data_IF_575929020914
#
_entry.id   IF_575929020914
#
_cell.length_a   1.000
_cell.length_b   1.000
_cell.length_c   1.000
_cell.angle_alpha   90.00
_cell.angle_beta   90.00
_cell.angle_gamma   90.00
#
_symmetry.space_group_name_H-M   'P 1'
#
loop_
_entity.id
_entity.type
_entity.pdbx_description
1 polymer ?
#
# COMPACT_ATOMS: atom_id res chain seq x y z
N UNK A 1 13.05 19.66 31.01
CA UNK A 1 13.23 18.82 30.50
C UNK A 1 11.97 17.69 29.75
N UNK A 2 11.89 18.54 28.55
CA UNK A 2 10.98 17.52 27.38
C UNK A 2 10.97 16.17 27.89
N UNK A 3 9.81 15.36 27.72
CA UNK A 3 9.88 13.67 27.63
C UNK A 3 9.86 13.53 26.76
N UNK A 4 11.20 12.29 26.60
CA UNK A 4 10.94 11.87 24.97
C UNK A 4 10.17 11.01 24.36
N UNK A 5 9.01 10.73 25.12
CA UNK A 5 7.79 10.07 23.74
C UNK A 5 7.35 10.53 23.02
N UNK A 6 7.59 12.38 23.28
CA UNK A 6 6.43 13.02 22.48
C UNK A 6 7.23 13.56 20.75
N UNK A 7 8.36 13.39 21.50
CA UNK A 7 9.09 14.00 19.79
C UNK A 7 9.45 12.44 19.14
N UNK A 8 9.40 11.32 19.46
CA UNK A 8 9.74 9.68 18.91
C UNK A 8 8.41 9.42 18.03
N UNK A 9 6.88 9.63 18.30
CA UNK A 9 6.13 9.55 17.83
C UNK A 9 5.84 10.77 16.61
N UNK A 10 6.25 11.78 16.58
CA UNK A 10 5.92 12.71 15.55
C UNK A 10 7.08 12.70 14.57
N UNK A 11 8.46 12.03 15.01
CA UNK A 11 9.02 11.42 13.95
C UNK A 11 8.81 10.06 13.45
N UNK A 12 8.35 9.12 14.12
CA UNK A 12 7.48 8.22 13.20
C UNK A 12 6.57 8.14 12.25
N UNK A 13 5.96 9.47 12.99
CA UNK A 13 4.48 9.28 11.84
C UNK A 13 5.27 10.00 10.34
N UNK A 14 6.08 11.33 10.94
CA UNK A 14 6.85 12.28 9.56
C UNK A 14 7.73 10.68 8.66
N UNK A 15 8.29 10.31 9.43
CA UNK A 15 8.48 8.68 8.12
C UNK A 15 8.32 8.33 7.64
N UNK A 16 6.59 7.47 8.55
CA UNK A 16 5.79 7.27 7.84
C UNK A 16 5.26 7.69 6.73
N UNK A 17 4.35 8.96 6.39
CA UNK A 17 4.09 9.68 5.91
C UNK A 17 5.16 9.87 4.75
N UNK A 18 6.95 9.92 5.12
CA UNK A 18 7.48 10.16 3.97
C UNK A 18 8.05 8.61 2.93
N UNK A 19 7.71 7.62 3.84
CA UNK A 19 7.41 6.54 3.14
C UNK A 19 6.44 6.60 1.85
N UNK A 20 5.50 6.70 2.70
CA UNK A 20 3.83 6.54 2.04
C UNK A 20 3.97 7.72 0.96
N UNK A 21 5.03 8.77 0.88
CA UNK A 21 4.38 9.61 0.09
C UNK A 21 5.52 9.40 -0.97
N UNK A 22 6.72 9.06 -0.60
CA UNK A 22 7.89 8.63 -1.27
C UNK A 22 7.75 7.50 -2.18
N UNK A 23 7.34 6.22 -1.70
CA UNK A 23 6.78 5.25 -2.08
C UNK A 23 5.43 5.33 -3.40
N UNK A 24 4.22 5.46 -3.12
CA UNK A 24 3.49 6.47 -3.67
C UNK A 24 4.09 7.45 -5.00
N UNK A 25 5.35 8.31 -4.93
CA UNK A 25 5.98 8.76 -5.72
C UNK A 25 6.58 8.00 -6.39
N UNK A 26 7.57 6.98 -6.08
CA UNK A 26 8.25 6.10 -5.95
C UNK A 26 8.12 5.13 -7.23
N UNK A 27 6.32 4.85 -6.63
CA UNK A 27 5.63 3.73 -7.69
C UNK A 27 5.37 3.94 -8.96
N UNK A 28 4.51 5.46 -8.97
CA UNK A 28 4.04 6.34 -9.82
C UNK A 28 5.28 6.74 -11.37
N UNK A 29 6.55 7.00 -10.53
CA UNK A 29 7.37 7.33 -11.43
C UNK A 29 8.43 6.30 -11.58
N UNK A 30 8.35 5.55 -11.17
CA UNK A 30 9.40 4.32 -11.31
C UNK A 30 9.04 3.37 -12.76
N UNK A 31 9.52 3.77 -13.52
CA UNK A 31 10.75 3.40 -14.72
C UNK A 31 11.91 2.78 -13.85
N UNK A 32 12.16 2.83 -12.28
CA UNK A 32 12.73 2.28 -11.61
C UNK A 32 13.14 0.51 -11.99
N UNK A 33 13.79 -0.14 -12.16
CA UNK A 33 13.72 -1.64 -11.95
C UNK A 33 12.81 -1.93 -12.51
N UNK A 34 12.09 -1.73 -13.93
CA UNK A 34 11.34 -2.17 -15.04
C UNK A 34 10.06 -2.70 -14.62
N UNK A 35 9.74 -2.06 -12.96
CA UNK A 35 8.23 -2.64 -12.78
C UNK A 35 6.86 -1.68 -13.41
N UNK A 36 6.09 -2.22 -13.99
CA UNK A 36 5.03 -1.34 -14.74
C UNK A 36 3.71 -2.16 -13.91
N UNK A 37 2.26 -1.11 -14.13
CA UNK A 37 1.35 -1.42 -13.67
C UNK A 37 0.45 -1.11 -14.50
N UNK A 38 -0.72 -2.15 -14.58
CA UNK A 38 -1.64 -2.10 -15.84
C UNK A 38 -3.32 -2.24 -15.40
N UNK A 39 -3.91 -1.45 -15.77
CA UNK A 39 -5.09 -2.81 -15.79
C UNK A 39 -5.77 -3.49 -16.49
N UNK A 40 -6.48 -4.14 -16.07
CA UNK A 40 -6.86 -5.41 -17.53
C UNK A 40 -8.27 -4.94 -17.52
N UNK A 41 -8.19 -4.02 -18.62
CA UNK A 41 -9.20 -4.08 -19.51
C UNK A 41 -9.01 -4.27 -21.30
N UNK A 42 -10.51 -4.06 -21.49
CA UNK A 42 -11.69 -3.83 -21.55
C UNK A 42 -12.17 -5.58 -22.06
N UNK A 43 -11.60 -6.47 -22.27
CA UNK A 43 -12.04 -7.63 -22.80
C UNK A 43 -11.83 -8.79 -21.20
N UNK A 44 -12.72 -10.25 -21.64
CA UNK A 44 -12.61 -10.67 -20.17
C UNK A 44 -11.53 -12.09 -20.97
N UNK A 45 -10.98 -11.44 -22.16
CA UNK A 45 -10.11 -12.26 -22.86
C UNK A 45 -9.22 -13.53 -21.82
N UNK A 46 -8.73 -13.05 -20.81
CA UNK A 46 -7.41 -13.35 -19.96
C UNK A 46 -8.64 -14.34 -18.59
N UNK A 47 -9.83 -14.61 -18.82
CA UNK A 47 -10.50 -15.58 -18.07
C UNK A 47 -10.81 -16.99 -17.74
N UNK A 48 -10.30 -17.43 -16.70
CA UNK A 48 -10.72 -17.23 -15.12
C UNK A 48 -9.35 -16.54 -15.06
N UNK A 49 -8.25 -16.34 -15.40
CA UNK A 49 -7.04 -16.04 -14.54
C UNK A 49 -6.79 -14.82 -14.21
N UNK A 50 -7.36 -14.15 -15.01
CA UNK A 50 -7.39 -12.52 -14.62
C UNK A 50 -9.15 -12.13 -15.58
N UNK A 51 -9.51 -11.27 -14.33
CA UNK A 51 -10.69 -10.76 -14.34
C UNK A 51 -10.78 -9.34 -14.78
N UNK A 52 -11.79 -8.92 -15.62
CA UNK A 52 -12.00 -7.26 -15.88
C UNK A 52 -11.96 -6.36 -14.47
N UNK A 53 -11.11 -5.35 -14.07
CA UNK A 53 -10.78 -4.92 -13.21
C UNK A 53 -10.02 -5.50 -12.13
N UNK A 54 -9.03 -6.17 -12.66
CA UNK A 54 -7.75 -6.58 -11.80
C UNK A 54 -6.68 -5.90 -12.55
N UNK A 55 -5.99 -5.39 -11.74
CA UNK A 55 -4.74 -4.87 -11.93
C UNK A 55 -3.28 -5.48 -11.73
N UNK A 56 -2.75 -5.65 -12.92
CA UNK A 56 -1.24 -6.67 -13.13
C UNK A 56 0.04 -5.61 -12.61
N UNK A 57 0.53 -6.24 -11.89
CA UNK A 57 2.21 -5.80 -11.81
C UNK A 57 2.67 -6.44 -12.82
N UNK A 58 3.64 -5.91 -13.79
CA UNK A 58 4.45 -6.32 -14.48
C UNK A 58 6.25 -5.87 -14.40
N UNK A 59 7.19 -7.11 -14.02
CA UNK A 59 8.17 -6.89 -14.34
C UNK A 59 8.78 -6.95 -16.04
N UNK A 60 9.61 -6.08 -16.50
CA UNK A 60 10.32 -5.87 -17.36
C UNK A 60 11.43 -7.60 -17.35
N UNK A 61 11.49 -8.13 -18.15
CA UNK A 61 12.51 -9.11 -17.99
C UNK A 61 13.00 -9.44 -19.36
N UNK A 62 14.63 -10.22 -19.93
CA UNK A 62 14.73 -10.60 -20.72
C UNK A 62 14.28 -11.26 -21.68
N UNK A 63 13.80 -11.26 -22.38
CA UNK A 63 13.27 -11.56 -23.86
C UNK A 63 13.23 -13.12 -23.89
N UNK A 64 14.32 -13.73 -23.61
CA UNK A 64 14.86 -15.26 -23.66
C UNK A 64 14.44 -15.85 -22.74
N UNK A 65 14.26 -14.75 -21.26
CA UNK A 65 13.69 -15.93 -20.08
C UNK A 65 12.13 -15.73 -19.80
N UNK A 66 11.57 -15.64 -21.00
CA UNK A 66 10.47 -15.36 -20.86
C UNK A 66 9.71 -17.16 -21.79
N UNK A 67 8.94 -18.01 -21.13
CA UNK A 67 8.67 -19.76 -21.49
C UNK A 67 7.25 -19.95 -21.62
N UNK A 68 6.94 -20.90 -22.39
CA UNK A 68 5.75 -21.10 -22.43
C UNK A 68 4.79 -21.57 -21.43
N UNK A 69 3.69 -21.16 -21.03
CA UNK A 69 2.92 -20.03 -19.90
C UNK A 69 2.94 -19.26 -19.04
N UNK A 70 3.97 -18.28 -19.42
CA UNK A 70 4.25 -17.03 -19.14
C UNK A 70 3.00 -16.04 -19.59
N UNK A 71 2.62 -15.18 -18.95
CA UNK A 71 1.43 -14.40 -19.24
C UNK A 71 2.14 -13.10 -19.08
N UNK A 72 2.42 -12.59 -20.08
CA UNK A 72 3.01 -11.23 -20.77
C UNK A 72 2.41 -10.16 -20.84
N UNK A 73 2.41 -8.60 -20.72
CA UNK A 73 2.08 -7.50 -21.54
C UNK A 73 3.13 -7.23 -22.39
N UNK A 74 1.90 -6.75 -23.98
CA UNK A 74 3.01 -6.55 -24.84
C UNK A 74 1.80 -5.71 -25.77
N UNK A 75 2.65 -5.20 -26.68
CA UNK A 75 1.62 -4.59 -27.41
C UNK A 75 1.71 -5.27 -29.14
N UNK A 76 0.64 -5.47 -29.94
CA UNK A 76 0.48 -5.87 -30.78
C UNK A 76 1.94 -5.82 -32.14
N UNK A 77 2.58 -6.67 -32.86
CA UNK A 77 3.13 -6.47 -33.72
C UNK A 77 2.05 -5.84 -34.65
N UNK A 78 2.81 -5.05 -35.58
CA UNK A 78 2.71 -4.89 -36.82
C UNK A 78 3.25 -5.33 -38.40
N UNK A 79 2.77 -5.86 -39.00
CA UNK A 79 3.41 -6.19 -40.14
C UNK A 79 4.30 -5.13 -40.77
N UNK A 80 5.44 -5.60 -41.09
CA UNK A 80 6.54 -4.60 -41.44
C UNK A 80 6.98 -3.93 -40.83
N UNK A 81 7.19 -3.94 -39.02
CA UNK A 81 8.08 -3.82 -38.31
C UNK A 81 7.34 -2.86 -37.29
N UNK A 82 7.69 -2.82 -35.77
CA UNK A 82 7.04 -2.02 -34.99
C UNK A 82 6.19 -2.93 -34.44
N UNK A 83 5.48 -1.66 -33.23
CA UNK A 83 4.31 -2.38 -32.10
C UNK A 83 3.20 -1.83 -32.34
N UNK A 84 1.90 -2.19 -32.09
CA UNK A 84 0.82 -0.89 -31.75
C UNK A 84 0.87 0.04 -30.76
N UNK A 85 -0.38 1.33 -30.46
CA UNK A 85 -0.14 1.63 -29.30
C UNK A 85 -1.10 0.84 -28.62
N UNK A 86 -1.77 0.20 -28.55
CA UNK A 86 -2.69 -0.42 -28.02
C UNK A 86 -1.73 -2.00 -26.78
N UNK A 87 -2.20 -1.71 -26.28
CA UNK A 87 -1.40 -3.18 -24.58
C UNK A 87 -2.03 -4.18 -24.93
N UNK A 88 -1.78 -4.87 -24.74
CA UNK A 88 -2.80 -6.25 -24.55
C UNK A 88 -1.61 -7.96 -23.10
N UNK A 89 -2.76 -8.28 -22.41
CA UNK A 89 -2.31 -9.19 -22.01
C UNK A 89 -2.89 -10.49 -22.25
N UNK A 90 -1.96 -11.42 -22.53
CA UNK A 90 -2.26 -13.09 -22.46
C UNK A 90 -1.44 -13.73 -22.47
N UNK A 91 -1.03 -15.10 -22.50
CA UNK A 91 -0.50 -16.28 -21.83
C UNK A 91 0.60 -16.44 -23.22
N UNK A 92 1.83 -17.02 -23.19
CA UNK A 92 2.37 -17.70 -24.15
C UNK A 92 2.12 -18.92 -24.39
N UNK A 93 1.63 -19.04 -25.83
CA UNK A 93 1.62 -20.64 -25.95
C UNK A 93 2.34 -21.37 -26.42
N UNK A 94 3.54 -20.37 -27.32
CA UNK A 94 4.14 -21.36 -28.07
C UNK A 94 5.64 -20.59 -28.24
N UNK A 95 6.65 -20.90 -28.78
CA UNK A 95 7.94 -19.80 -28.57
C UNK A 95 7.97 -20.18 -30.47
N UNK A 96 8.66 -19.62 -31.04
CA UNK A 96 9.09 -19.83 -33.04
C UNK A 96 10.80 -19.08 -32.88
N UNK A 97 11.08 -19.57 -34.26
CA UNK A 97 12.14 -18.57 -34.63
C UNK A 97 11.90 -16.72 -35.29
N UNK A 98 10.46 -16.23 -34.80
CA UNK A 98 10.23 -15.62 -35.28
C UNK A 98 9.56 -14.91 -33.93
N UNK A 99 8.80 -15.68 -33.13
CA UNK A 99 8.67 -14.43 -32.55
C UNK A 99 7.65 -15.52 -30.86
N UNK A 100 7.42 -14.74 -30.11
CA UNK A 100 6.32 -15.45 -28.87
C UNK A 100 4.75 -15.50 -29.53
N UNK A 101 4.02 -16.89 -29.50
CA UNK A 101 2.53 -16.68 -29.86
C UNK A 101 2.05 -16.96 -28.47
N UNK A 102 1.10 -16.08 -28.40
CA UNK A 102 -0.01 -15.83 -27.17
C UNK A 102 -1.68 -16.63 -27.24
N UNK A 103 -1.88 -16.38 -26.50
CA UNK A 103 -3.61 -16.67 -26.96
C UNK A 103 -4.34 -16.42 -25.15
N UNK A 104 -5.55 -15.93 -24.90
CA UNK A 104 -6.14 -15.69 -24.02
C UNK A 104 -6.53 -16.73 -23.76
N UNK A 105 -6.44 -16.50 -22.11
CA UNK A 105 -7.28 -17.75 -21.26
C UNK A 105 -8.36 -18.17 -21.45
N UNK A 106 -9.27 -17.34 -21.69
CA UNK A 106 -10.54 -17.40 -22.02
C UNK A 106 -11.17 -18.18 -23.36
N UNK A 107 -11.22 -19.18 -23.76
CA UNK A 107 -11.50 -19.99 -24.60
C UNK A 107 -12.78 -19.68 -25.79
N UNK A 108 -13.94 -19.22 -25.00
CA UNK A 108 -14.86 -18.85 -25.48
C UNK A 108 -14.82 -17.56 -26.20
N UNK A 109 -13.89 -16.68 -25.99
CA UNK A 109 -13.45 -15.49 -26.40
C UNK A 109 -12.07 -15.27 -27.30
N UNK A 110 -11.29 -16.68 -27.35
CA UNK A 110 -10.08 -16.51 -28.03
C UNK A 110 -9.77 -18.24 -27.92
N UNK A 111 -10.32 -18.81 -29.30
CA UNK A 111 -10.66 -20.41 -29.72
C UNK A 111 -9.07 -20.70 -29.74
N UNK A 112 -8.42 -19.93 -30.98
CA UNK A 112 -7.18 -20.10 -30.75
C UNK A 112 -6.42 -19.03 -31.13
N UNK A 113 -5.11 -19.30 -31.01
CA UNK A 113 -3.57 -18.46 -30.79
C UNK A 113 -3.75 -17.16 -31.60
N UNK A 114 -2.97 -16.28 -31.02
CA UNK A 114 -3.44 -15.06 -31.70
C UNK A 114 -2.94 -14.84 -32.77
N UNK A 115 -1.95 -15.12 -33.74
CA UNK A 115 -1.04 -15.59 -34.86
C UNK A 115 -1.94 -17.30 -35.21
N UNK A 116 -1.80 -17.73 -36.56
CA UNK A 116 -2.04 -16.26 -37.47
C UNK A 116 -3.26 -15.71 -37.88
N UNK A 117 -4.05 -15.50 -36.90
CA UNK A 117 -5.33 -14.73 -37.10
C UNK A 117 -5.10 -13.36 -36.97
N UNK A 118 -4.75 -12.63 -36.59
CA UNK A 118 -4.74 -11.18 -36.40
C UNK A 118 -3.27 -10.09 -36.19
N UNK A 119 -2.18 -10.75 -35.53
CA UNK A 119 -0.88 -10.51 -35.20
C UNK A 119 0.62 -11.58 -35.83
N UNK A 120 1.19 -11.01 -36.28
CA UNK A 120 1.95 -11.61 -36.33
C UNK A 120 2.91 -12.12 -34.83
N UNK A 121 3.93 -12.92 -35.10
CA UNK A 121 4.64 -13.26 -33.90
C UNK A 121 4.90 -12.14 -32.77
N UNK A 122 4.87 -11.90 -31.13
CA UNK A 122 5.13 -11.26 -30.79
C UNK A 122 6.89 -10.94 -30.69
N UNK A 123 7.22 -9.96 -31.00
CA UNK A 123 8.62 -9.84 -31.02
C UNK A 123 9.54 -9.45 -29.60
N UNK A 124 10.99 -8.75 -29.83
CA UNK A 124 11.64 -8.14 -28.47
C UNK A 124 10.79 -7.52 -28.03
N UNK A 125 11.29 -6.25 -28.89
CA UNK A 125 10.50 -4.85 -29.24
C UNK A 125 9.08 -4.70 -28.73
N UNK A 126 8.25 -5.50 -28.82
CA UNK A 126 7.07 -5.29 -28.54
C UNK A 126 6.37 -5.59 -27.03
N UNK A 127 7.18 -6.61 -26.09
CA UNK A 127 7.34 -7.12 -25.39
C UNK A 127 7.49 -6.05 -24.43
N UNK A 128 6.23 -5.75 -22.94
CA UNK A 128 6.25 -4.81 -22.22
C UNK A 128 6.93 -5.98 -20.70
N UNK A 129 6.52 -6.85 -20.40
CA UNK A 129 7.37 -7.41 -19.69
C UNK A 129 6.40 -8.65 -19.29
N UNK A 130 6.50 -9.14 -17.74
CA UNK A 130 6.20 -10.55 -17.52
C UNK A 130 5.16 -9.82 -16.56
N UNK A 131 3.82 -10.57 -16.25
CA UNK A 131 2.63 -10.72 -15.22
C UNK A 131 3.85 -11.46 -13.92
N UNK A 132 3.98 -10.72 -12.71
CA UNK A 132 4.49 -11.30 -11.50
C UNK A 132 3.39 -11.46 -10.52
N UNK A 133 2.25 -10.46 -10.45
CA UNK A 133 1.48 -10.36 -9.27
C UNK A 133 0.09 -9.87 -10.59
N UNK A 134 -0.95 -10.18 -9.68
CA UNK A 134 -2.40 -9.77 -9.85
C UNK A 134 -3.37 -9.37 -8.54
N UNK A 135 -3.65 -8.46 -8.78
CA UNK A 135 -4.37 -7.43 -7.12
C UNK A 135 -5.75 -7.38 -7.84
N UNK A 136 -6.68 -8.13 -7.56
CA UNK A 136 -7.96 -8.80 -8.14
C UNK A 136 -8.75 -7.02 -7.56
N UNK A 137 -9.61 -6.30 -8.61
CA UNK A 137 -10.69 -5.12 -8.23
C UNK A 137 -9.73 -4.17 -8.24
N UNK A 138 -8.40 -4.13 -7.50
CA UNK A 138 -8.06 -2.69 -7.93
C UNK A 138 -8.22 -1.78 -9.11
N UNK A 139 -7.91 -2.82 -9.70
CA UNK A 139 -8.71 -1.65 -11.37
C UNK A 139 -9.63 -0.68 -11.37
N UNK A 140 -10.97 -1.56 -11.05
CA UNK A 140 -11.74 -0.96 -10.75
C UNK A 140 -12.07 0.40 -10.16
N UNK A 141 -10.94 0.39 -8.55
CA UNK A 141 -10.82 1.65 -7.54
C UNK A 141 -10.23 2.73 -9.00
N UNK A 142 -8.95 2.39 -10.13
CA UNK A 142 -8.49 3.46 -10.43
C UNK A 142 -9.39 3.77 -11.76
N UNK A 143 -10.29 3.42 -12.27
CA UNK A 143 -11.75 3.51 -12.70
C UNK A 143 -12.61 4.61 -12.30
N UNK A 144 -12.58 4.31 -11.25
CA UNK A 144 -13.85 4.97 -10.47
C UNK A 144 -13.21 6.36 -9.98
N UNK A 145 -12.01 6.79 -9.75
CA UNK A 145 -11.38 7.40 -9.21
C UNK A 145 -10.24 7.71 -10.04
N UNK A 146 -10.40 8.16 -12.04
CA UNK A 146 -8.91 9.04 -12.35
C UNK A 146 -7.74 9.67 -11.98
N UNK A 147 -6.92 9.99 -12.55
CA UNK A 147 -5.78 10.93 -12.29
C UNK A 147 -6.38 11.89 -12.85
N UNK A 148 -6.35 13.43 -11.86
CA UNK A 148 -5.83 12.95 -10.29
C UNK A 148 -6.60 12.91 -9.29
N UNK A 149 -7.79 12.30 -9.50
CA UNK A 149 -8.61 12.78 -8.52
C UNK A 149 -8.05 11.45 -7.24
N UNK A 150 -8.11 9.98 -8.07
CA UNK A 150 -7.13 8.88 -7.05
C UNK A 150 -5.92 9.68 -5.93
N UNK A 151 -5.43 10.72 -6.60
CA UNK A 151 -3.98 10.86 -5.47
C UNK A 151 -4.77 11.97 -4.49
N UNK A 152 -5.73 12.90 -4.80
CA UNK A 152 -6.05 13.51 -4.18
C UNK A 152 -7.02 12.78 -2.83
N UNK A 153 -7.81 11.82 -3.22
CA UNK A 153 -8.63 10.78 -2.62
C UNK A 153 -7.23 9.71 -1.25
N UNK A 154 -6.39 9.64 -1.66
CA UNK A 154 -5.23 8.89 -0.75
C UNK A 154 -5.11 10.11 -0.19
N UNK A 155 -4.40 11.05 -0.55
CA UNK A 155 -3.63 12.18 0.57
C UNK A 155 -4.99 12.64 1.19
N UNK A 156 -5.91 12.62 0.38
CA UNK A 156 -7.08 13.46 2.04
C UNK A 156 -7.21 11.66 3.06
N UNK A 157 -7.11 10.79 2.82
CA UNK A 157 -7.33 9.74 3.46
C UNK A 157 -6.28 10.22 4.73
N UNK A 158 -4.98 9.79 4.09
CA UNK A 158 -3.73 9.66 5.07
C UNK A 158 -3.97 11.09 6.25
N UNK A 159 -4.20 12.56 4.77
CA UNK A 159 -4.69 13.66 5.94
C UNK A 159 -5.58 13.07 7.02
N UNK A 160 -6.77 12.69 6.83
CA UNK A 160 -7.83 12.23 7.75
C UNK A 160 -7.24 10.86 9.20
N UNK A 161 -6.43 10.31 8.67
CA UNK A 161 -5.86 9.23 9.91
C UNK A 161 -5.15 10.24 10.29
N UNK A 162 -4.08 10.85 9.55
CA UNK A 162 -3.15 11.98 10.78
C UNK A 162 -3.83 13.14 11.81
N UNK A 163 -5.20 13.60 11.04
CA UNK A 163 -6.05 14.58 12.06
C UNK A 163 -6.31 13.90 13.04
N UNK A 164 -7.30 12.32 13.01
CA UNK A 164 -7.51 11.49 14.08
C UNK A 164 -6.47 11.27 15.33
N UNK A 165 -5.48 10.80 14.84
CA UNK A 165 -4.13 10.62 15.56
C UNK A 165 -4.20 12.04 16.62
N UNK A 166 -3.98 13.26 15.55
CA UNK A 166 -3.41 14.42 16.67
C UNK A 166 -4.59 14.84 17.72
N UNK A 167 -5.94 14.20 17.22
CA UNK A 167 -7.05 14.73 18.16
C UNK A 167 -7.45 13.81 19.28
N UNK A 168 -6.55 12.57 19.10
CA UNK A 168 -6.86 10.94 20.23
C UNK A 168 -5.98 11.68 21.25
N UNK A 169 -4.76 11.88 20.33
CA UNK A 169 -3.24 12.23 21.59
C UNK A 169 -3.41 13.73 22.55
N UNK A 170 -4.48 14.94 21.68
CA UNK A 170 -4.54 15.67 22.91
C UNK A 170 -5.33 15.30 23.88
N UNK A 171 -6.51 14.53 23.77
CA UNK A 171 -7.51 14.15 24.94
C UNK A 171 -6.71 13.27 25.71
N UNK A 172 -5.93 12.44 25.61
CA UNK A 172 -5.36 11.80 26.65
C UNK A 172 -4.39 12.99 27.77
N UNK A 173 -4.06 13.67 26.96
CA UNK A 173 -3.43 14.53 27.75
C UNK A 173 -3.56 15.62 28.89
N UNK A 174 -5.41 15.79 27.94
CA UNK A 174 -6.33 16.75 29.02
C UNK A 174 -6.83 16.40 30.24
N UNK A 175 -6.64 14.71 30.25
CA UNK A 175 -7.32 13.64 31.25
C UNK A 175 -6.17 13.76 31.85
N UNK A 176 -4.88 13.68 32.12
CA UNK A 176 -3.44 13.55 32.74
C UNK A 176 -3.16 14.35 33.42
N UNK A 177 -3.91 15.63 32.85
CA UNK A 177 -3.79 17.04 33.88
C UNK A 177 -4.87 16.93 34.86
N UNK A 178 -5.76 16.84 34.36
CA UNK A 178 -6.75 16.99 35.32
C UNK A 178 -7.29 15.86 36.40
N UNK A 179 -6.65 14.63 35.95
CA UNK A 179 -6.20 13.62 36.90
C UNK A 179 -5.20 13.93 38.16
N UNK A 180 -4.40 14.81 37.80
CA UNK A 180 -3.04 15.43 38.62
C UNK A 180 -3.66 16.47 40.04
N UNK A 181 -4.59 17.55 39.38
CA UNK A 181 -4.47 17.96 40.17
C UNK A 181 -5.59 18.30 41.41
N UNK A 182 -6.31 16.47 41.14
CA UNK A 182 -7.14 16.39 41.73
C UNK A 182 -6.62 15.53 42.90
N UNK A 183 -4.99 15.51 42.62
CA UNK A 183 -4.63 14.50 44.13
C UNK A 183 -3.42 15.43 45.17
N UNK A 184 -3.08 16.62 44.91
CA UNK A 184 -3.31 17.83 45.73
C UNK A 184 -3.44 18.43 46.86
N UNK A 185 -4.36 17.64 47.56
CA UNK A 185 -4.64 17.90 48.91
C UNK A 185 -3.67 18.57 49.74
N UNK A 186 -3.73 19.95 49.80
CA UNK A 186 -2.75 20.67 50.58
C UNK A 186 -2.41 20.02 51.90
N UNK A 187 -1.14 19.80 52.12
CA UNK A 187 -0.52 19.05 53.46
C UNK A 187 -0.52 20.50 54.65
N UNK A 188 -0.82 21.22 54.01
CA UNK A 188 -1.05 22.40 54.98
C UNK A 188 -1.93 22.71 56.13
N UNK A 189 -2.64 21.94 56.20
CA UNK A 189 -4.22 22.02 57.09
C UNK A 189 -3.94 21.55 58.32
N UNK A 190 -3.11 20.05 58.34
CA UNK A 190 -2.66 19.76 59.27
C UNK A 190 -1.41 20.04 60.52
N UNK A 191 -1.39 21.15 60.40
CA UNK A 191 -0.64 21.93 61.72
C UNK A 191 -0.79 22.94 62.45
N UNK A 192 -2.13 23.08 62.42
CA UNK A 192 -2.84 24.10 63.66
C UNK A 192 -3.74 23.40 64.71
N UNK A 193 -3.07 22.08 65.04
CA UNK A 193 -3.34 21.73 66.79
C UNK A 193 -2.29 21.41 67.35
N UNK A 194 -1.44 22.27 67.87
CA UNK A 194 -0.27 21.93 68.52
C UNK A 194 -0.02 21.23 69.78
N UNK A 195 -0.58 19.48 69.11
CA UNK A 195 -0.76 18.92 70.78
C UNK A 195 0.45 17.72 69.78
N UNK A 196 1.90 17.61 70.43
CA UNK A 196 2.61 16.61 69.63
C UNK A 196 2.21 15.25 71.08
N UNK A 197 1.69 14.07 71.11
CA UNK A 197 2.03 13.55 72.39
C UNK A 197 3.57 12.91 72.98
N UNK A 198 3.75 13.58 74.10
CA UNK A 198 5.05 13.27 74.60
C UNK A 198 4.99 11.40 74.80
N UNK A 199 6.33 10.87 73.99
CA UNK A 199 6.42 9.46 74.47
C UNK A 199 6.29 8.43 75.55
N UNK A 200 6.19 9.71 76.73
CA UNK A 200 6.43 8.77 78.20
C UNK A 200 5.38 8.46 79.37
N UNK A 201 4.68 8.31 78.86
CA UNK A 201 2.67 7.98 79.63
C UNK A 201 2.54 6.37 79.24
N UNK A 202 3.06 6.04 79.46
CA UNK A 202 3.26 4.60 79.20
C UNK A 202 3.82 3.68 80.39
N UNK A 203 4.00 4.09 81.87
CA UNK A 203 4.90 3.39 82.47
C UNK A 203 4.24 3.82 84.18
N UNK A 204 3.38 3.19 83.86
CA UNK A 204 2.80 2.78 85.55
C UNK A 204 1.58 2.78 85.90
N UNK A 205 0.92 1.70 85.73
CA UNK A 205 -0.03 0.92 86.94
C UNK A 205 -0.13 -0.58 87.10
N UNK A 206 1.30 -1.07 87.56
CA UNK A 206 1.19 -2.17 88.21
C UNK A 206 0.65 -2.41 89.75
N UNK A 207 -0.24 -3.44 90.23
CA UNK A 207 -0.72 -3.99 91.29
C UNK A 207 -2.20 -3.22 92.08
N UNK A 208 -2.69 -3.50 92.12
CA UNK A 208 -3.10 -4.80 93.30
C UNK A 208 -4.62 -4.77 92.74
#
# INVERSE_FOLDING_TARGET
>A
LSSPSKVSHAAAYAVIILLLVGGTAFLLNSRIGGVQVYDVYPTPSMRPTLEVGDLVVVQSVAYNSIHVGDVIVYSPPISGGGCEAEVIVHRVVNITSEGLITQGDNRFTNPRPDEPLSWPPVTPECVKGLVVVSLPFLGKISEAFPPPLNYVLVAAIVILIFMIELFTTSKEEEKTEQGTEKTETPLNTLYIDGRIPRPNDASNKGHR
#
